data_IF_245799079347
#
_entry.id   IF_245799079347
#
_cell.length_a   1.000
_cell.length_b   1.000
_cell.length_c   1.000
_cell.angle_alpha   90.00
_cell.angle_beta   90.00
_cell.angle_gamma   90.00
#
_symmetry.space_group_name_H-M   'P 1'
#
loop_
_entity.id
_entity.type
_entity.pdbx_description
1 polymer ?
#
# COMPACT_ATOMS: atom_id res chain seq x y z
N UNK A 1 -0.47 19.53 -17.98
CA UNK A 1 -0.05 18.48 -18.54
C UNK A 1 -0.84 17.45 -19.54
N UNK A 2 -1.84 16.79 -18.33
CA UNK A 2 -2.71 16.21 -19.56
C UNK A 2 -3.60 17.00 -21.05
N UNK A 3 -3.86 17.51 -20.44
CA UNK A 3 -4.24 18.83 -22.15
C UNK A 3 -3.12 19.21 -22.91
N UNK A 4 -1.75 19.39 -23.00
CA UNK A 4 -0.61 18.97 -23.78
C UNK A 4 0.06 17.17 -24.51
N UNK A 5 -0.20 16.35 -23.14
CA UNK A 5 -0.28 15.17 -23.87
C UNK A 5 -1.30 14.45 -24.30
N UNK A 6 -2.24 15.41 -24.48
CA UNK A 6 -3.75 14.73 -25.31
C UNK A 6 -3.71 15.22 -25.88
N UNK A 7 -3.22 16.49 -26.50
CA UNK A 7 -2.94 17.05 -27.79
C UNK A 7 -1.76 16.44 -28.68
N UNK A 8 -1.18 16.02 -28.49
CA UNK A 8 0.11 14.81 -28.99
C UNK A 8 1.36 15.22 -28.37
N UNK A 9 1.54 16.31 -27.18
CA UNK A 9 2.57 16.18 -27.12
C UNK A 9 3.55 15.35 -26.33
N UNK A 10 4.70 14.71 -26.82
CA UNK A 10 5.36 13.71 -26.38
C UNK A 10 5.65 13.89 -24.48
N UNK A 11 5.68 12.74 -24.05
CA UNK A 11 5.85 12.39 -22.64
C UNK A 11 6.91 11.56 -22.05
N UNK A 12 7.93 11.92 -21.66
CA UNK A 12 9.06 10.89 -21.47
C UNK A 12 8.30 9.73 -20.13
N UNK A 13 8.25 8.55 -19.73
CA UNK A 13 8.26 7.88 -18.22
C UNK A 13 9.59 7.65 -17.93
N UNK A 14 9.39 8.10 -16.50
CA UNK A 14 10.49 7.64 -15.74
C UNK A 14 10.10 6.21 -14.92
N UNK A 15 10.84 5.02 -15.36
CA UNK A 15 10.28 3.89 -15.34
C UNK A 15 11.08 3.41 -14.14
N UNK A 16 11.87 3.71 -13.37
CA UNK A 16 12.54 3.18 -12.28
C UNK A 16 11.52 3.93 -10.71
N UNK A 17 11.30 2.77 -10.10
CA UNK A 17 10.61 3.59 -8.67
C UNK A 17 11.66 3.08 -7.37
N UNK A 18 11.86 3.87 -6.51
CA UNK A 18 13.13 3.43 -5.55
C UNK A 18 11.88 3.55 -3.86
N UNK A 19 10.90 3.40 -4.15
CA UNK A 19 10.32 3.85 -2.70
C UNK A 19 9.51 2.17 -2.37
N UNK A 20 8.66 1.79 -2.74
CA UNK A 20 8.12 0.46 -2.75
C UNK A 20 8.45 -0.80 -2.73
N UNK A 21 7.97 -1.66 -1.86
CA UNK A 21 8.48 -3.44 -2.40
C UNK A 21 8.01 -3.28 -3.59
N UNK A 22 8.39 -4.89 -4.16
CA UNK A 22 8.23 -5.50 -5.02
C UNK A 22 6.83 -5.60 -5.31
N UNK A 23 6.30 -6.61 -3.87
CA UNK A 23 4.80 -6.72 -4.33
C UNK A 23 4.20 -5.64 -3.90
N UNK A 24 4.14 -4.63 -3.92
CA UNK A 24 3.18 -3.79 -3.08
C UNK A 24 3.33 -2.65 -4.72
N UNK A 25 4.28 -2.87 -5.29
CA UNK A 25 4.35 -1.82 -6.63
C UNK A 25 4.54 -2.90 -7.77
N UNK A 26 4.18 -4.00 -8.08
CA UNK A 26 3.71 -4.54 -8.58
C UNK A 26 2.03 -4.59 -9.75
N UNK A 27 1.11 -4.32 -8.74
CA UNK A 27 -0.31 -4.09 -9.10
C UNK A 27 -0.28 -2.44 -9.89
N UNK A 28 0.12 -1.72 -8.90
CA UNK A 28 0.19 -0.05 -10.03
C UNK A 28 0.86 -0.13 -11.16
N UNK A 29 1.78 -0.80 -10.89
CA UNK A 29 2.95 -1.37 -12.19
C UNK A 29 2.38 -1.61 -13.37
N UNK A 30 1.47 -3.11 -13.06
CA UNK A 30 0.56 -3.41 -14.28
C UNK A 30 -0.63 -2.47 -14.73
N UNK A 31 -1.38 -2.27 -13.90
CA UNK A 31 -2.73 -1.53 -13.77
C UNK A 31 -2.67 -0.13 -14.66
N UNK A 32 -1.11 0.44 -14.19
CA UNK A 32 -1.54 2.42 -14.77
C UNK A 32 -0.14 2.19 -15.65
N UNK A 33 1.07 1.42 -15.63
CA UNK A 33 1.86 1.66 -16.25
C UNK A 33 1.99 0.63 -17.41
N UNK A 34 0.85 -0.25 -17.40
CA UNK A 34 1.09 -1.60 -18.99
C UNK A 34 3.03 -2.08 -18.41
N UNK A 35 3.21 -2.26 -17.14
CA UNK A 35 4.03 -3.19 -16.37
C UNK A 35 5.67 -2.36 -16.98
N UNK A 36 5.09 -1.05 -17.31
CA UNK A 36 6.49 -0.22 -17.89
C UNK A 36 7.74 0.34 -16.61
N UNK A 37 6.63 0.17 -15.70
CA UNK A 37 7.32 0.92 -14.11
C UNK A 37 8.07 -0.59 -13.74
N UNK A 38 9.57 -0.22 -13.01
CA UNK A 38 10.53 -0.96 -12.61
C UNK A 38 10.93 -1.11 -11.26
N UNK A 39 11.21 -1.81 -10.39
CA UNK A 39 11.41 -1.82 -9.10
C UNK A 39 13.28 -1.56 -9.33
N UNK A 40 13.84 -0.46 -8.41
CA UNK A 40 15.19 -0.07 -8.44
C UNK A 40 15.50 -1.62 -7.17
N UNK A 41 17.02 -2.24 -7.37
CA UNK A 41 17.65 -2.85 -6.71
C UNK A 41 17.46 -3.21 -5.30
N UNK A 42 18.18 -1.59 -4.62
CA UNK A 42 17.61 -1.13 -3.62
C UNK A 42 16.73 -1.73 -2.90
N UNK A 43 15.34 -1.15 -3.45
CA UNK A 43 14.11 -1.56 -2.48
C UNK A 43 13.72 -2.81 -2.15
N UNK A 44 14.13 -4.23 -2.24
CA UNK A 44 14.47 -5.33 -1.82
C UNK A 44 14.82 -5.37 -0.50
N UNK A 45 16.42 -4.76 -0.37
CA UNK A 45 16.76 -4.99 0.75
C UNK A 45 16.22 -3.59 1.79
N UNK A 46 15.98 -2.33 1.18
CA UNK A 46 15.57 -1.23 2.11
C UNK A 46 14.56 -1.27 2.61
N UNK A 47 13.26 -1.88 2.03
CA UNK A 47 11.87 -2.12 2.36
C UNK A 47 11.65 -3.45 3.33
N UNK A 48 12.82 -4.57 3.51
CA UNK A 48 12.85 -5.58 4.35
C UNK A 48 12.65 -5.40 5.61
N UNK A 49 11.48 -6.28 6.13
CA UNK A 49 11.32 -5.91 7.45
C UNK A 49 11.17 -7.34 8.08
N UNK A 50 11.72 -7.70 9.77
CA UNK A 50 11.28 -8.95 10.34
C UNK A 50 9.98 -8.86 10.20
N UNK A 51 8.89 -8.45 10.25
CA UNK A 51 7.55 -8.83 10.45
C UNK A 51 7.01 -9.17 9.21
N UNK A 52 7.58 -8.97 8.09
CA UNK A 52 7.29 -9.75 6.60
C UNK A 52 7.10 -11.22 6.25
N UNK A 53 8.17 -12.11 7.70
CA UNK A 53 7.41 -12.87 7.77
C UNK A 53 6.10 -13.89 7.97
N UNK A 54 5.14 -13.08 8.59
CA UNK A 54 4.26 -13.23 8.80
C UNK A 54 3.11 -13.16 8.17
N UNK A 55 2.10 -13.73 7.20
CA UNK A 55 1.24 -13.42 6.46
C UNK A 55 0.30 -12.08 6.67
N UNK A 56 0.04 -11.62 7.49
CA UNK A 56 -0.34 -10.55 7.87
C UNK A 56 0.39 -9.40 7.87
N UNK A 57 1.26 -9.21 7.66
CA UNK A 57 2.39 -8.27 8.00
C UNK A 57 3.26 -8.79 6.50
N UNK A 58 3.02 -9.33 5.62
CA UNK A 58 3.42 -9.07 4.27
C UNK A 58 3.71 -7.55 4.19
N UNK A 59 4.58 -7.67 2.62
CA UNK A 59 4.69 -6.00 2.23
C UNK A 59 3.01 -5.83 1.26
N UNK A 60 2.52 -6.71 1.06
CA UNK A 60 0.99 -6.47 0.84
C UNK A 60 0.21 -7.54 0.86
N UNK A 61 -0.94 -6.96 1.54
CA UNK A 61 -1.60 -8.13 2.14
C UNK A 61 -3.23 -7.64 1.74
N UNK A 62 -4.14 -8.54 1.06
CA UNK A 62 -5.64 -8.22 1.69
C UNK A 62 -6.36 -8.93 2.77
N UNK A 63 -7.27 -7.84 3.25
CA UNK A 63 -7.56 -8.87 4.62
C UNK A 63 -9.63 -8.40 4.39
N UNK A 64 -10.24 -9.29 4.11
CA UNK A 64 -11.69 -9.59 3.76
C UNK A 64 -12.15 -9.46 5.31
N UNK A 65 -13.34 -8.36 5.20
CA UNK A 65 -13.64 -8.11 6.60
C UNK A 65 -15.11 -8.34 6.52
N UNK A 66 -15.40 -10.22 6.37
CA UNK A 66 -16.46 -10.59 6.39
C UNK A 66 -18.25 -9.60 6.85
N UNK A 67 -17.98 -9.15 7.93
CA UNK A 67 -18.97 -7.86 8.60
C UNK A 67 -18.71 -6.98 8.17
N UNK A 68 -17.62 -6.20 7.59
CA UNK A 68 -17.58 -4.91 7.27
C UNK A 68 -19.12 -4.35 6.74
N UNK A 69 -19.64 -3.16 6.89
CA UNK A 69 -20.67 -2.59 6.51
C UNK A 69 -20.07 -0.81 6.59
N UNK A 70 -20.08 -0.64 5.40
CA UNK A 70 -19.99 1.04 5.38
C UNK A 70 -21.04 1.77 6.02
N UNK A 71 -21.27 2.77 7.00
CA UNK A 71 -22.14 3.68 7.00
C UNK A 71 -22.24 5.08 7.13
N UNK A 72 -23.25 5.93 6.55
CA UNK A 72 -22.83 7.41 6.45
C UNK A 72 -23.06 7.97 7.71
N UNK A 73 -22.24 8.83 8.04
CA UNK A 73 -21.90 9.61 9.28
C UNK A 73 -22.65 10.95 8.90
N UNK A 74 -22.89 11.38 10.56
CA UNK A 74 -23.99 13.10 10.28
C UNK A 74 -23.00 13.81 9.72
N UNK A 75 -21.81 13.78 8.85
CA UNK A 75 -21.14 14.70 8.04
C UNK A 75 -21.26 14.19 6.53
N UNK A 76 -21.64 13.99 6.07
CA UNK A 76 -21.27 13.03 4.70
C UNK A 76 -20.27 12.10 4.57
N UNK A 77 -19.70 11.84 5.53
CA UNK A 77 -18.57 10.64 5.41
C UNK A 77 -18.88 9.30 5.64
N UNK A 78 -18.29 8.62 5.04
CA UNK A 78 -18.61 7.20 5.34
C UNK A 78 -17.90 6.42 6.40
N UNK A 79 -17.60 5.43 7.36
CA UNK A 79 -17.06 5.19 7.99
C UNK A 79 -17.47 3.26 8.19
N UNK A 80 -16.33 2.55 8.89
CA UNK A 80 -16.78 0.97 8.67
C UNK A 80 -15.96 0.54 10.39
N UNK A 81 -16.86 0.62 10.90
CA UNK A 81 -16.84 0.31 12.42
C UNK A 81 -15.99 -1.12 12.81
N UNK A 82 -15.80 -2.17 11.78
CA UNK A 82 -15.49 -3.56 11.97
C UNK A 82 -14.40 -3.38 11.62
N UNK A 83 -14.03 -2.74 10.01
CA UNK A 83 -12.55 -2.32 9.43
C UNK A 83 -11.79 -1.34 10.77
N UNK A 84 -12.30 -0.77 11.19
CA UNK A 84 -11.23 0.11 12.05
C UNK A 84 -10.66 -0.59 13.26
N UNK A 85 -11.75 -1.43 13.60
CA UNK A 85 -11.28 -2.76 14.91
C UNK A 85 -10.14 -3.26 14.63
N UNK A 86 -10.51 -3.69 13.40
CA UNK A 86 -9.71 -4.93 12.81
C UNK A 86 -8.10 -3.93 12.45
N UNK A 87 -8.15 -2.96 12.14
CA UNK A 87 -7.27 -1.52 11.87
C UNK A 87 -6.12 -1.68 13.18
N UNK A 88 -7.02 -1.45 14.48
CA UNK A 88 -6.19 -1.25 15.72
C UNK A 88 -6.00 -2.78 16.51
N UNK A 89 -6.71 -4.22 16.22
CA UNK A 89 -5.64 -5.09 16.66
C UNK A 89 -4.71 -5.39 15.78
N UNK A 90 -4.75 -5.16 14.13
CA UNK A 90 -3.46 -5.56 13.66
C UNK A 90 -2.01 -4.27 14.08
N UNK A 91 -2.63 -3.20 14.41
CA UNK A 91 -1.51 -2.19 14.76
C UNK A 91 -0.80 -2.76 16.08
N UNK A 92 -2.12 -2.92 17.21
CA UNK A 92 -1.56 -3.33 18.55
C UNK A 92 -0.86 -4.67 18.37
N UNK A 93 -0.80 -5.92 17.93
CA UNK A 93 -0.31 -7.18 17.56
C UNK A 93 0.71 -6.67 17.22
N UNK A 94 1.45 -6.01 16.31
CA UNK A 94 2.61 -5.91 15.23
C UNK A 94 3.75 -5.08 16.27
N UNK A 95 3.04 -4.06 17.26
CA UNK A 95 3.10 -3.13 18.32
C UNK A 95 3.88 -3.98 19.35
N UNK A 96 3.19 -5.04 19.80
CA UNK A 96 3.23 -5.89 20.66
C UNK A 96 4.42 -7.27 20.49
N UNK A 97 4.64 -7.21 19.16
CA UNK A 97 5.73 -8.43 18.51
C UNK A 97 7.10 -7.92 18.06
N UNK A 98 6.66 -6.38 17.89
CA UNK A 98 7.99 -5.53 17.20
C UNK A 98 7.96 -4.72 18.29
N UNK A 99 8.06 -3.77 19.55
CA UNK A 99 8.01 -3.19 20.19
C UNK A 99 9.21 -1.76 19.56
N UNK A 100 10.21 -2.18 19.13
CA UNK A 100 11.52 -1.92 18.92
C UNK A 100 11.12 -0.73 17.24
N UNK A 101 10.07 -0.97 16.99
CA UNK A 101 9.33 -0.03 15.68
C UNK A 101 8.45 1.08 16.31
N UNK A 102 7.81 1.09 17.69
CA UNK A 102 7.23 2.04 18.27
C UNK A 102 8.19 3.15 18.22
N UNK A 103 8.22 4.23 17.40
CA UNK A 103 9.09 5.07 17.68
C UNK A 103 9.66 5.68 18.91
N UNK A 104 10.47 7.12 19.10
CA UNK A 104 10.88 7.01 20.63
C UNK A 104 9.09 8.57 21.35
#
# INVERSE_FOLDING_TARGET
FERLQGAGHRTHLLRTQYRMHPDISRFPARHFYSGRLIDASTVVTERARPYHAYRLFAPYSFVDVADGEAELTSGASWANTSEARLVVLIVRHLLAEHAHIAGP
#
